data_IF_759681121600
#
_entry.id   IF_759681121600
#
_cell.length_a   1.000
_cell.length_b   1.000
_cell.length_c   1.000
_cell.angle_alpha   90.00
_cell.angle_beta   90.00
_cell.angle_gamma   90.00
#
_symmetry.space_group_name_H-M   'P 1'
#
loop_
_entity.id
_entity.type
_entity.pdbx_description
1 polymer ?
#
# COMPACT_ATOMS: atom_id res chain seq x y z
N UNK A 1 2.22 3.65 15.72
CA UNK A 1 3.19 2.49 16.20
C UNK A 1 2.10 1.02 16.61
N UNK A 2 1.62 -0.12 16.68
CA UNK A 2 1.76 -1.13 17.72
C UNK A 2 2.26 -2.10 17.49
N UNK A 3 3.20 -2.81 18.45
CA UNK A 3 3.84 -3.59 18.73
C UNK A 3 5.28 -3.41 17.98
N UNK A 4 5.76 -2.24 17.57
CA UNK A 4 6.58 -1.73 16.88
C UNK A 4 6.47 -1.94 15.43
N UNK A 5 4.96 -2.30 15.19
CA UNK A 5 5.20 -2.39 13.35
C UNK A 5 4.93 -0.78 13.03
N UNK A 6 5.12 -0.33 11.70
CA UNK A 6 5.79 0.96 11.29
C UNK A 6 4.72 0.55 9.89
N UNK A 7 3.82 1.92 9.53
CA UNK A 7 3.15 2.46 8.20
C UNK A 7 4.09 3.86 7.60
N UNK A 8 5.04 3.31 6.56
CA UNK A 8 5.32 4.28 6.14
C UNK A 8 4.60 4.76 4.82
N UNK A 9 4.27 5.74 4.59
CA UNK A 9 3.05 6.29 3.57
C UNK A 9 3.26 7.66 2.53
N UNK A 10 3.16 7.78 1.56
CA UNK A 10 3.28 8.91 0.75
C UNK A 10 2.35 9.09 -0.31
N UNK A 11 1.78 10.28 -0.72
CA UNK A 11 1.18 10.61 -1.47
C UNK A 11 1.77 11.62 -2.49
N UNK A 12 1.87 11.77 -3.85
CA UNK A 12 2.00 13.15 -4.93
C UNK A 12 0.54 13.33 -5.36
N UNK A 13 -0.07 14.36 -4.77
CA UNK A 13 -0.99 14.99 -4.66
C UNK A 13 -0.95 15.89 -5.95
N UNK A 14 -2.16 16.07 -6.76
CA UNK A 14 -2.25 17.31 -7.82
C UNK A 14 -3.29 17.87 -7.35
N UNK A 15 -3.61 19.09 -7.42
CA UNK A 15 -4.76 19.85 -6.95
C UNK A 15 -5.15 20.22 -8.57
N UNK A 16 -6.86 20.26 -8.88
CA UNK A 16 -7.51 20.54 -10.38
C UNK A 16 -8.65 21.51 -9.63
N UNK A 17 -9.07 22.13 -11.40
CA UNK A 17 -9.99 22.57 -10.50
C UNK A 17 -11.50 21.95 -10.04
N UNK A 18 -11.34 21.03 -10.50
CA UNK A 18 -12.60 19.64 -10.38
C UNK A 18 -12.65 18.87 -8.93
N UNK A 19 -11.16 19.29 -8.16
CA UNK A 19 -10.72 17.96 -7.28
C UNK A 19 -9.21 18.19 -6.80
N UNK A 20 -8.80 17.09 -6.45
CA UNK A 20 -7.48 16.05 -6.55
C UNK A 20 -7.51 14.99 -7.32
N UNK A 21 -5.94 14.53 -7.34
CA UNK A 21 -5.29 13.41 -8.10
C UNK A 21 -4.15 12.82 -7.86
N UNK A 22 -4.34 11.68 -7.06
CA UNK A 22 -3.29 11.08 -6.50
C UNK A 22 -2.29 10.38 -7.47
N UNK A 23 -1.18 10.91 -8.27
CA UNK A 23 -0.56 10.34 -9.32
C UNK A 23 0.48 9.49 -8.78
N UNK A 24 1.14 9.66 -7.47
CA UNK A 24 1.47 8.32 -7.27
C UNK A 24 1.43 8.05 -5.52
N UNK A 25 1.97 7.22 -5.41
CA UNK A 25 1.31 6.66 -3.59
C UNK A 25 2.61 5.88 -3.51
N UNK A 26 2.30 5.31 -2.14
CA UNK A 26 3.02 3.77 -1.28
C UNK A 26 2.91 4.12 0.31
N UNK A 27 1.94 3.19 0.37
CA UNK A 27 1.66 2.51 1.43
C UNK A 27 2.26 1.38 2.15
N UNK A 28 3.55 1.57 2.59
CA UNK A 28 4.28 0.23 3.53
C UNK A 28 4.18 -0.13 4.62
N UNK A 29 3.99 -1.22 5.08
CA UNK A 29 3.42 -1.53 6.68
C UNK A 29 4.47 -2.79 6.50
N UNK A 30 5.10 -2.65 7.90
CA UNK A 30 6.42 -3.56 8.29
C UNK A 30 5.86 -3.62 9.67
N UNK A 31 6.87 -4.63 9.91
CA UNK A 31 6.44 -5.54 11.27
C UNK A 31 7.81 -4.76 11.87
N UNK A 32 8.18 -5.73 13.56
CA UNK A 32 8.98 -4.83 14.19
C UNK A 32 10.17 -5.02 13.66
N UNK A 33 10.74 -5.99 12.59
CA UNK A 33 12.09 -6.41 12.43
C UNK A 33 12.24 -5.72 11.35
N UNK A 34 11.33 -5.05 10.95
CA UNK A 34 11.58 -4.18 9.12
C UNK A 34 11.40 -4.95 8.07
N UNK A 35 10.51 -6.31 8.59
CA UNK A 35 10.15 -7.14 7.29
C UNK A 35 8.66 -6.72 6.68
N UNK A 36 8.83 -6.45 5.72
CA UNK A 36 7.48 -6.04 4.76
C UNK A 36 6.30 -6.97 5.10
N UNK A 37 5.30 -6.42 5.92
CA UNK A 37 4.29 -7.50 5.58
C UNK A 37 3.00 -7.05 4.40
N UNK A 38 2.75 -5.66 3.94
CA UNK A 38 2.29 -5.78 2.55
C UNK A 38 3.07 -4.00 2.19
N UNK A 39 3.07 -4.15 0.87
CA UNK A 39 3.34 -2.33 0.47
C UNK A 39 2.08 -2.24 -0.62
N UNK A 40 1.12 -1.47 -1.15
CA UNK A 40 0.56 -1.00 -1.96
C UNK A 40 1.56 0.41 -2.62
N UNK A 41 1.37 0.29 -4.28
CA UNK A 41 2.39 1.34 -4.97
C UNK A 41 1.84 1.22 -5.94
N UNK A 42 2.45 2.48 -6.56
CA UNK A 42 1.82 2.13 -8.21
C UNK A 42 3.60 3.09 -9.16
N UNK A 43 4.52 2.25 -8.89
CA UNK A 43 5.77 2.46 -9.30
C UNK A 43 5.82 1.38 -10.30
N UNK A 44 6.46 2.01 -11.48
CA UNK A 44 6.60 1.55 -12.84
C UNK A 44 7.55 0.45 -12.79
N UNK A 45 6.89 -0.99 -11.87
CA UNK A 45 7.62 -1.83 -11.90
C UNK A 45 7.18 -3.09 -12.82
N UNK A 46 8.90 -3.42 -13.16
CA UNK A 46 8.78 -4.53 -14.53
C UNK A 46 8.21 -5.77 -13.99
N UNK A 47 8.01 -6.24 -12.95
CA UNK A 47 7.52 -7.32 -12.38
C UNK A 47 5.96 -7.31 -12.55
N UNK A 48 5.36 -6.02 -12.17
CA UNK A 48 4.27 -5.44 -12.16
C UNK A 48 3.41 -5.84 -13.80
N UNK A 49 4.29 -5.53 -14.58
CA UNK A 49 3.38 -4.94 -15.96
C UNK A 49 2.49 -6.25 -16.86
N UNK A 50 2.53 -7.25 -16.20
CA UNK A 50 1.67 -8.56 -16.27
C UNK A 50 -0.03 -8.25 -15.70
N UNK A 51 0.29 -7.55 -14.54
CA UNK A 51 -0.98 -7.02 -13.88
C UNK A 51 -2.43 -6.38 -14.39
N UNK A 52 -3.21 -6.88 -14.38
CA UNK A 52 -4.22 -5.66 -15.01
C UNK A 52 -4.62 -4.61 -14.22
N UNK A 53 -4.13 -4.43 -13.09
CA UNK A 53 -4.28 -2.65 -12.61
C UNK A 53 -2.76 -2.30 -12.99
N UNK A 54 -1.88 -2.85 -13.40
CA UNK A 54 -0.66 -1.88 -13.97
C UNK A 54 -0.91 -0.64 -14.56
N UNK A 55 -0.10 0.67 -13.30
CA UNK A 55 1.03 0.47 -12.95
C UNK A 55 0.86 0.38 -11.37
N UNK A 56 -0.71 0.18 -10.82
CA UNK A 56 -0.95 -0.19 -9.77
C UNK A 56 -0.64 -1.49 -8.69
N UNK A 57 -0.59 -2.09 -7.73
CA UNK A 57 -0.16 -3.27 -7.40
C UNK A 57 0.21 -3.08 -6.08
N UNK A 58 0.23 -4.79 -5.40
CA UNK A 58 0.22 -4.76 -4.06
C UNK A 58 1.35 -5.62 -4.33
N UNK A 59 2.44 -5.45 -3.35
CA UNK A 59 3.89 -6.57 -3.21
C UNK A 59 2.80 -7.04 -1.46
N UNK A 60 3.63 -8.43 -1.70
CA UNK A 60 3.11 -9.27 -0.50
C UNK A 60 4.39 -9.91 -0.11
N UNK A 61 4.96 -10.60 0.93
CA UNK A 61 6.39 -11.08 1.32
C UNK A 61 6.33 -12.26 -0.25
N UNK A 62 5.52 -12.73 -0.46
CA UNK A 62 5.33 -14.19 -1.31
C UNK A 62 5.53 -13.45 -2.73
N UNK A 63 4.31 -12.64 -3.08
CA UNK A 63 4.13 -12.37 -5.09
C UNK A 63 3.83 -10.48 -4.81
N UNK A 64 3.71 -10.41 -6.28
CA UNK A 64 2.70 -9.10 -6.43
C UNK A 64 1.41 -9.68 -6.39
N UNK A 65 0.38 -8.87 -6.53
CA UNK A 65 -0.66 -8.85 -6.68
C UNK A 65 -1.47 -7.85 -7.57
N UNK A 66 -2.54 -8.28 -8.18
CA UNK A 66 -3.37 -7.38 -8.80
C UNK A 66 -3.65 -6.26 -7.76
N UNK A 67 -3.80 -4.78 -7.81
CA UNK A 67 -4.62 -4.43 -6.58
C UNK A 67 -4.43 -2.44 -7.09
N UNK A 68 -5.83 -2.19 -7.08
CA UNK A 68 -5.99 -0.57 -7.17
C UNK A 68 -5.26 0.21 -5.77
N UNK A 69 -5.27 1.37 -5.91
CA UNK A 69 -4.93 1.92 -4.61
C UNK A 69 -6.28 2.00 -3.72
N UNK A 70 -5.90 1.24 -2.86
CA UNK A 70 -6.87 1.56 -1.43
C UNK A 70 -6.35 2.82 -1.17
N UNK A 71 -8.13 3.55 -0.52
CA UNK A 71 -8.35 4.85 0.34
C UNK A 71 -7.04 4.35 1.76
N UNK A 72 -6.64 5.52 1.77
CA UNK A 72 -5.85 5.58 3.06
C UNK A 72 -6.48 4.79 4.51
N UNK A 73 -8.09 4.95 4.42
CA UNK A 73 -8.86 4.37 5.74
C UNK A 73 -8.90 2.85 5.44
N UNK A 74 -9.24 2.39 4.03
CA UNK A 74 -9.23 1.14 4.09
C UNK A 74 -7.68 0.63 4.25
N UNK A 75 -6.67 0.95 4.23
CA UNK A 75 -4.93 0.67 4.74
C UNK A 75 -5.11 0.35 6.03
N UNK A 76 -5.90 1.39 7.26
CA UNK A 76 -5.45 1.56 8.46
C UNK A 76 -6.75 0.19 8.77
N UNK A 77 -7.61 0.29 8.01
CA UNK A 77 -8.35 -1.07 8.45
C UNK A 77 -8.19 -2.50 8.18
N UNK A 78 -7.03 -2.73 6.94
CA UNK A 78 -6.45 -3.80 7.09
C UNK A 78 -5.60 -4.17 7.72
N UNK A 79 -4.86 -2.92 8.73
CA UNK A 79 -3.72 -2.97 9.81
C UNK A 79 -4.17 -3.31 11.16
N UNK A 80 -5.68 -3.02 11.33
CA UNK A 80 -6.51 -3.23 12.50
C UNK A 80 -6.76 -4.28 12.01
N UNK A 81 -7.34 -5.02 11.34
CA UNK A 81 -7.68 -6.57 11.27
C UNK A 81 -6.45 -7.70 11.29
N UNK A 82 -5.25 -7.51 10.99
CA UNK A 82 -4.12 -7.93 11.14
C UNK A 82 -3.73 -7.83 12.69
N UNK A 83 -4.03 -6.99 13.21
CA UNK A 83 -3.86 -6.38 14.69
C UNK A 83 -5.04 -7.76 15.86
N UNK A 84 -5.82 -7.22 15.27
CA UNK A 84 -7.13 -8.40 16.14
C UNK A 84 -6.69 -9.98 15.72
N UNK A 85 -6.29 -9.99 14.44
CA UNK A 85 -6.21 -11.52 14.67
C UNK A 85 -5.05 -12.29 15.45
N UNK A 86 -4.07 -11.11 15.62
CA UNK A 86 -3.01 -11.33 16.32
C UNK A 86 -3.01 -11.65 17.89
N UNK A 87 -4.54 -11.22 18.36
CA UNK A 87 -4.55 -11.23 20.14
C UNK A 87 -5.06 -12.86 19.98
#
# INVERSE_FOLDING_TARGET
MYNGSKLHFKEFVVFETAGFKILKYGYNYLAQDGAMIFRYDNALDPQAKNLPTYPEHKHTPKKLLSAKRPSFEEVLKEISGLIEVKK
#
